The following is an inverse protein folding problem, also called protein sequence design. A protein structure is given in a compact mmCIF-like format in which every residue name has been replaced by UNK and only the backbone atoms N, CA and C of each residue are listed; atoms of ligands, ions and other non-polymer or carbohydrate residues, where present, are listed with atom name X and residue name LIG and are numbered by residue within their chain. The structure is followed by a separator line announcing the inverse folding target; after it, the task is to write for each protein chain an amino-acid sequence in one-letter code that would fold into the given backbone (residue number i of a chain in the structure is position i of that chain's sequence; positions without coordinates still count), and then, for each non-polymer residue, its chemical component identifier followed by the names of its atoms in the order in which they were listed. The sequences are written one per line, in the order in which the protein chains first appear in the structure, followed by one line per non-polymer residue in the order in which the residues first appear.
data_IF_416728344935
#
_entry.id   IF_416728344935
#
_cell.length_a   1.000
_cell.length_b   1.000
_cell.length_c   1.000
_cell.angle_alpha   90.00
_cell.angle_beta   90.00
_cell.angle_gamma   90.00
#
_symmetry.space_group_name_H-M   'P 1'
#
loop_
_entity.id
_entity.type
_entity.pdbx_description
1 polymer ?
#
# COMPACT_ATOMS: atom_id res chain seq x y z
N UNK A 1 15.57 -1.02 24.34
CA UNK A 1 15.39 -0.88 23.07
C UNK A 1 14.59 -2.15 22.33
N UNK A 2 13.60 -2.17 22.03
CA UNK A 2 13.12 -3.24 21.45
C UNK A 2 12.98 -2.62 19.56
N UNK A 3 13.99 -3.25 18.86
CA UNK A 3 13.63 -3.03 17.60
C UNK A 3 12.56 -3.83 17.31
N UNK A 4 11.13 -2.99 16.67
CA UNK A 4 10.04 -3.78 16.09
C UNK A 4 11.07 -4.35 14.68
N UNK A 5 11.17 -5.94 14.47
CA UNK A 5 11.26 -6.12 13.20
C UNK A 5 10.61 -5.96 12.36
N UNK A 6 10.49 -5.11 11.38
CA UNK A 6 9.58 -5.59 9.90
C UNK A 6 9.42 -6.70 10.09
N UNK A 7 8.02 -7.11 9.53
CA UNK A 7 7.55 -8.42 9.33
C UNK A 7 8.23 -8.91 7.75
N UNK A 8 9.07 -9.60 7.45
CA UNK A 8 10.58 -9.47 6.07
C UNK A 8 9.39 -10.00 5.03
N UNK A 9 7.74 -11.15 5.48
CA UNK A 9 7.08 -11.26 4.65
C UNK A 9 6.36 -10.32 3.84
N UNK A 10 5.94 -9.45 4.15
CA UNK A 10 5.34 -8.31 3.27
C UNK A 10 6.12 -6.94 2.37
N UNK A 11 7.47 -6.78 2.90
CA UNK A 11 8.30 -5.81 2.56
C UNK A 11 10.03 -6.43 2.12
N UNK A 12 10.31 -7.71 2.20
CA UNK A 12 11.62 -8.47 1.83
C UNK A 12 11.10 -9.11 0.50
N UNK A 13 10.94 -7.98 -0.60
CA UNK A 13 11.39 -8.62 -2.34
C UNK A 13 12.25 -8.14 -2.71
N UNK A 14 13.05 -8.70 -3.34
CA UNK A 14 14.62 -7.90 -4.15
C UNK A 14 14.27 -6.44 -5.11
N UNK A 15 15.53 -6.09 -4.89
CA UNK A 15 14.99 -4.27 -6.30
C UNK A 15 14.63 -5.36 -7.59
N UNK A 16 14.14 -4.41 -8.37
CA UNK A 16 14.01 -4.83 -9.77
C UNK A 16 14.87 -4.28 -10.31
N UNK A 17 15.55 -5.04 -11.52
CA UNK A 17 16.26 -5.09 -12.55
C UNK A 17 16.56 -3.80 -12.72
N UNK A 18 17.49 -2.77 -13.29
CA UNK A 18 17.36 -1.62 -14.28
C UNK A 18 17.11 -1.61 -15.29
N UNK A 19 16.64 -2.65 -16.00
CA UNK A 19 16.21 -2.87 -17.34
C UNK A 19 14.65 -3.02 -17.21
N UNK A 20 13.85 -3.35 -16.44
CA UNK A 20 12.68 -3.47 -16.10
C UNK A 20 11.95 -2.16 -16.37
N UNK A 21 11.06 -2.33 -17.67
CA UNK A 21 10.29 -1.36 -18.61
C UNK A 21 8.68 -1.26 -18.33
N UNK A 22 8.18 -2.86 -17.68
CA UNK A 22 6.59 -3.29 -17.27
C UNK A 22 6.64 -3.25 -15.82
N UNK A 23 5.51 -3.28 -15.49
CA UNK A 23 5.11 -3.18 -14.52
C UNK A 23 4.96 -4.63 -14.09
N UNK A 24 5.05 -5.56 -14.25
CA UNK A 24 5.25 -7.01 -14.00
C UNK A 24 6.83 -6.88 -13.68
N UNK A 25 7.83 -6.63 -14.47
CA UNK A 25 9.25 -6.56 -14.04
C UNK A 25 9.52 -5.80 -12.89
N UNK A 26 8.73 -4.58 -12.62
CA UNK A 26 8.78 -3.85 -11.30
C UNK A 26 8.51 -4.39 -10.08
N UNK A 27 7.12 -4.94 -9.94
CA UNK A 27 6.57 -5.80 -9.10
C UNK A 27 7.76 -7.30 -8.76
N UNK A 28 8.36 -7.16 -8.16
CA UNK A 28 8.98 -8.60 -7.83
C UNK A 28 8.40 -8.52 -6.38
N UNK A 29 7.44 -8.72 -5.87
CA UNK A 29 6.63 -8.93 -5.04
C UNK A 29 6.08 -10.20 -5.56
N UNK A 30 6.24 -11.47 -4.11
CA UNK A 30 5.69 -12.87 -4.40
C UNK A 30 4.43 -13.02 -4.17
N UNK A 31 3.91 -14.25 -4.87
CA UNK A 31 2.62 -14.33 -5.24
C UNK A 31 2.00 -14.51 -3.81
N UNK A 32 2.37 -14.84 -2.69
CA UNK A 32 2.10 -14.95 -1.69
C UNK A 32 2.14 -13.74 -0.88
N UNK A 33 2.72 -12.53 -0.88
CA UNK A 33 3.03 -11.58 -0.62
C UNK A 33 1.31 -10.46 -1.32
N UNK A 34 1.33 -10.92 -2.61
CA UNK A 34 -0.07 -10.40 -3.28
C UNK A 34 -1.21 -11.09 -2.71
N UNK A 35 -1.38 -12.96 -2.52
CA UNK A 35 -2.48 -13.40 -1.89
C UNK A 35 -2.57 -12.79 -0.24
N UNK A 36 -1.42 -12.53 0.56
CA UNK A 36 -1.62 -11.73 1.60
C UNK A 36 -2.60 -10.44 1.74
N UNK A 37 -2.11 -9.73 0.70
CA UNK A 37 -2.80 -8.35 0.24
C UNK A 37 -4.40 -8.16 0.09
N UNK A 38 -4.46 -9.77 -1.08
CA UNK A 38 -5.40 -9.44 -1.54
C UNK A 38 -6.74 -10.29 -0.39
N UNK A 39 -5.95 -10.94 1.25
CA UNK A 39 -6.61 -11.47 1.46
C UNK A 39 -7.93 -10.41 2.84
N UNK A 40 -9.11 -11.05 2.86
CA UNK A 40 -10.04 -9.83 3.35
C UNK A 40 -9.15 -9.93 5.26
N UNK A 41 -9.61 -8.82 5.51
CA UNK A 41 -9.40 -8.47 6.85
C UNK A 41 -9.97 -9.81 7.73
N UNK A 42 -9.07 -10.03 8.70
CA UNK A 42 -10.03 -11.03 9.67
C UNK A 42 -10.89 -10.64 10.79
N UNK A 43 -12.26 -11.38 10.65
CA UNK A 43 -13.30 -11.14 10.96
C UNK A 43 -13.41 -10.69 12.55
N UNK A 44 -12.45 -10.68 13.21
CA UNK A 44 -12.19 -9.68 14.31
C UNK A 44 -11.37 -8.59 14.29
N UNK A 45 -11.02 -7.89 13.02
CA UNK A 45 -10.26 -6.53 13.02
C UNK A 45 -10.93 -5.71 12.94
N UNK A 46 -11.00 -4.67 13.99
CA UNK A 46 -11.40 -3.19 14.03
C UNK A 46 -11.08 -2.21 12.78
N UNK A 47 -11.66 -2.89 11.72
CA UNK A 47 -11.59 -1.47 10.16
C UNK A 47 -12.27 -0.13 10.70
N UNK A 48 -11.11 0.63 11.05
CA UNK A 48 -11.06 2.29 11.48
C UNK A 48 -11.40 2.88 9.95
N UNK A 49 -11.93 3.56 9.80
CA UNK A 49 -12.41 4.74 8.57
C UNK A 49 -11.15 5.93 8.70
N UNK A 50 -9.98 5.91 8.28
CA UNK A 50 -9.31 7.06 8.59
C UNK A 50 -9.93 8.27 8.06
N UNK A 51 -10.20 7.79 6.05
CA UNK A 51 -11.23 9.04 5.72
C UNK A 51 -10.35 8.37 4.20
N UNK A 52 -10.88 9.37 3.14
CA UNK A 52 -10.42 9.49 1.57
C UNK A 52 -9.30 10.26 1.55
N UNK A 53 -7.91 9.70 1.14
CA UNK A 53 -7.00 10.57 -0.06
C UNK A 53 -6.40 10.23 -1.04
N UNK A 54 -6.33 10.72 -2.20
CA UNK A 54 -5.46 10.60 -3.07
C UNK A 54 -4.36 9.95 -3.14
N UNK A 55 -4.38 8.64 -3.59
CA UNK A 55 -3.48 8.02 -3.69
C UNK A 55 -2.58 7.96 -5.22
N UNK A 56 -1.12 8.42 -5.11
CA UNK A 56 -0.39 8.61 -6.67
C UNK A 56 0.61 7.44 -6.21
N UNK A 57 1.21 7.11 -7.56
CA UNK A 57 2.20 6.18 -7.77
C UNK A 57 3.59 6.38 -7.09
N UNK A 58 3.90 5.04 -5.95
CA UNK A 58 5.06 5.81 -4.96
C UNK A 58 6.41 5.27 -5.78
N UNK A 59 7.17 5.14 -5.40
CA UNK A 59 8.64 4.85 -5.94
C UNK A 59 8.44 3.47 -6.10
N UNK A 60 8.93 3.15 -7.68
CA UNK A 60 8.41 1.99 -8.38
C UNK A 60 9.61 1.18 -7.61
N UNK A 61 10.85 1.12 -7.46
CA UNK A 61 11.93 0.56 -7.31
C UNK A 61 11.57 0.19 -5.40
N UNK A 62 10.65 0.82 -4.42
CA UNK A 62 10.25 -0.30 -3.81
C UNK A 62 9.04 -1.02 -3.52
N UNK A 63 9.58 -2.39 -2.91
CA UNK A 63 8.91 -3.45 -3.31
C UNK A 63 8.24 -3.47 -2.24
N UNK A 64 6.79 -4.59 -2.08
CA UNK A 64 5.81 -4.94 -0.99
C UNK A 64 4.87 -4.13 -1.08
N UNK A 65 3.96 -4.44 0.02
CA UNK A 65 2.42 -3.80 0.47
C UNK A 65 2.85 -2.33 1.10
N UNK A 66 2.78 -1.64 0.72
CA UNK A 66 2.92 -0.21 1.69
C UNK A 66 2.35 1.40 1.08
N UNK A 67 1.73 2.00 2.25
CA UNK A 67 0.58 3.47 1.47
C UNK A 67 1.69 4.65 2.78
N UNK A 68 2.18 5.27 2.04
CA UNK A 68 2.65 6.58 2.56
C UNK A 68 1.66 7.73 2.70
N UNK A 69 0.88 7.84 3.79
CA UNK A 69 -0.01 9.25 3.94
C UNK A 69 0.45 9.62 5.33
N UNK A 70 -0.35 11.10 5.43
CA UNK A 70 0.36 11.85 6.50
C UNK A 70 -1.30 11.60 7.76
N UNK A 71 -2.07 10.66 7.31
CA UNK A 71 -3.62 10.35 7.98
C UNK A 71 -2.86 9.50 9.08
N UNK A 72 -1.76 9.12 9.01
CA UNK A 72 -1.54 8.23 10.21
C UNK A 72 -0.15 8.67 11.03
N UNK A 73 -0.12 8.80 12.24
CA UNK A 73 1.33 9.46 12.54
C UNK A 73 2.37 8.19 13.69
N UNK A 74 1.82 6.75 13.00
CA UNK A 74 2.63 5.56 13.26
C UNK A 74 2.31 4.57 12.16
N UNK A 75 3.42 3.70 11.93
CA UNK A 75 3.56 2.51 11.17
C UNK A 75 2.62 1.82 11.65
N UNK A 76 1.45 1.40 10.77
CA UNK A 76 0.32 0.32 10.97
C UNK A 76 -0.24 -0.09 10.16
N UNK A 77 -0.71 -1.65 10.08
CA UNK A 77 -1.82 -1.80 8.93
C UNK A 77 -2.89 -1.45 9.10
N UNK A 78 -3.29 -1.17 7.40
CA UNK A 78 -4.33 -0.97 6.99
C UNK A 78 -4.71 -1.17 5.64
N UNK A 79 -5.71 -1.35 5.30
CA UNK A 79 -6.27 -1.42 3.60
C UNK A 79 -6.49 -0.43 2.97
N UNK A 80 -6.64 -0.05 1.59
CA UNK A 80 -7.01 0.83 0.81
C UNK A 80 -8.14 0.15 -0.02
N UNK A 81 -9.15 0.85 0.32
CA UNK A 81 -10.29 0.83 -1.16
C UNK A 81 -9.73 1.48 -2.08
N UNK A 82 -10.23 1.17 -3.50
CA UNK A 82 -10.31 2.23 -4.36
C UNK A 82 -11.86 2.55 -4.74
N UNK A 83 -12.33 4.45 -4.24
CA UNK A 83 -13.98 4.06 -4.92
C UNK A 83 -14.37 4.25 -6.21
N UNK A 84 -13.40 4.12 -7.08
CA UNK A 84 -13.45 3.83 -8.48
C UNK A 84 -13.87 2.52 -9.04
N UNK A 85 -13.16 1.58 -8.47
CA UNK A 85 -13.11 0.07 -8.74
C UNK A 85 -14.22 -0.78 -7.71
N UNK A 86 -14.03 0.09 -6.51
CA UNK A 86 -14.71 -0.50 -5.44
C UNK A 86 -13.55 -1.72 -4.60
N UNK A 87 -12.65 -1.64 -5.52
CA UNK A 87 -11.45 -2.85 -4.90
C UNK A 87 -10.44 -2.72 -3.73
N UNK A 88 -9.95 -3.46 -2.80
CA UNK A 88 -9.36 -2.72 -1.84
C UNK A 88 -7.81 -3.98 -1.59
N UNK A 89 -7.09 -3.40 -1.00
CA UNK A 89 -5.96 -3.65 -0.91
C UNK A 89 -5.24 -3.75 0.06
N UNK A 90 -4.81 -4.69 1.37
CA UNK A 90 -4.19 -4.76 2.61
C UNK A 90 -2.50 -3.73 2.19
N UNK A 91 -2.12 -3.24 3.03
CA UNK A 91 -0.96 -2.18 3.13
C UNK A 91 -0.57 -1.40 4.15
N UNK A 92 1.05 -1.90 4.39
CA UNK A 92 1.28 -0.93 5.50
C UNK A 92 1.09 0.32 5.67
N UNK A 93 0.35 1.10 6.42
CA UNK A 93 0.62 2.85 6.21
C UNK A 93 1.44 3.20 6.75
N UNK A 94 2.57 4.11 6.50
CA UNK A 94 3.30 4.45 6.41
C UNK A 94 3.25 6.11 7.07
N UNK A 95 3.66 6.74 8.21
CA UNK A 95 3.47 8.29 8.24
C UNK A 95 4.30 8.68 7.59
N UNK A 96 4.09 9.39 6.51
CA UNK A 96 5.05 10.67 5.80
C UNK A 96 4.85 11.98 6.42
N UNK A 97 5.91 12.60 6.81
CA UNK A 97 5.82 14.36 6.42
C UNK A 97 5.13 14.98 5.40
N UNK A 98 4.50 16.11 5.25
CA UNK A 98 3.78 16.36 4.43
C UNK A 98 2.23 16.75 4.57
N UNK A 99 1.71 18.10 3.82
CA UNK A 99 0.70 18.73 3.75
C UNK A 99 -0.85 17.73 4.29
N UNK A 100 -1.46 17.62 5.04
CA UNK A 100 -2.57 16.50 4.94
C UNK A 100 -3.64 16.67 3.73
N UNK A 101 -3.05 17.81 2.77
CA UNK A 101 -3.54 17.92 1.24
C UNK A 101 -2.76 17.12 0.45
N UNK A 102 -1.56 16.65 0.41
CA UNK A 102 -0.52 15.94 -0.14
C UNK A 102 -1.02 14.77 -0.11
N UNK A 103 -1.16 14.27 -1.70
CA UNK A 103 -1.81 12.98 -2.10
C UNK A 103 -0.72 11.84 -1.23
N UNK A 104 -1.28 11.18 -0.56
CA UNK A 104 -0.59 9.43 -0.43
C UNK A 104 0.20 8.93 -1.30
N UNK A 105 1.43 8.49 -1.08
CA UNK A 105 1.95 7.31 -2.32
C UNK A 105 1.88 5.85 -2.17
N UNK A 106 1.53 5.22 -2.84
CA UNK A 106 1.46 3.73 -2.87
C UNK A 106 2.05 2.89 -3.47
N UNK A 107 2.22 2.02 -3.82
CA UNK A 107 3.41 0.67 -3.73
C UNK A 107 2.97 0.70 -5.22
N UNK A 108 3.29 0.41 -6.16
CA UNK A 108 3.14 -0.61 -7.32
C UNK A 108 2.18 -1.56 -7.45
N UNK A 109 2.55 -2.31 -6.31
CA UNK A 109 1.79 -4.03 -6.53
C UNK A 109 0.41 -3.93 -5.71
N UNK A 110 0.23 -2.48 -4.98
CA UNK A 110 -1.51 -2.30 -4.02
C UNK A 110 -1.62 -1.47 -5.25
N UNK A 111 -1.34 -0.46 -6.01
CA UNK A 111 -2.25 -0.03 -7.27
C UNK A 111 -2.85 -1.16 -8.27
N UNK A 112 -1.98 -1.86 -8.64
CA UNK A 112 -1.93 -3.53 -9.40
C UNK A 112 -3.32 -4.20 -8.71
N UNK A 113 -3.34 -4.63 -7.43
CA UNK A 113 -4.04 -5.05 -7.19
C UNK A 113 -5.43 -4.61 -6.89
N UNK A 114 -5.75 -3.57 -6.41
CA UNK A 114 -6.71 -2.02 -6.62
C UNK A 114 -7.33 -2.16 -8.04
N UNK A 115 -6.54 -2.49 -8.88
CA UNK A 115 -7.24 -1.99 -10.88
C UNK A 115 -6.74 -0.13 -10.35
N UNK A 116 -5.44 0.63 -9.43
CA UNK A 116 -5.82 2.13 -9.55
C UNK A 116 -5.42 2.41 -10.50
N UNK A 117 -5.25 3.01 -11.59
CA UNK A 117 -4.48 4.11 -12.71
C UNK A 117 -3.31 4.37 -11.93
N UNK A 118 -2.30 3.95 -12.49
CA UNK A 118 -0.93 4.40 -11.96
C UNK A 118 -0.36 5.79 -12.72
N UNK A 119 -0.95 6.16 -13.66
CA UNK A 119 -0.68 7.54 -13.86
C UNK A 119 -1.56 8.41 -13.21
N UNK A 120 -2.88 8.00 -13.08
CA UNK A 120 -3.86 8.98 -12.45
C UNK A 120 -3.98 8.98 -10.86
N UNK A 121 -4.19 10.55 -10.52
CA UNK A 121 -4.29 10.77 -9.19
C UNK A 121 -5.58 10.12 -8.48
N UNK A 122 -5.68 8.37 -7.98
CA UNK A 122 -6.64 7.95 -7.50
C UNK A 122 -6.98 7.90 -6.67
N UNK A 123 -9.13 8.41 -6.13
CA UNK A 123 -9.04 8.54 -4.89
C UNK A 123 -9.43 7.02 -4.29
N UNK A 124 -8.30 6.85 -2.72
CA UNK A 124 -8.55 5.74 -2.25
C UNK A 124 -8.95 6.12 -1.03
N UNK A 125 -9.70 5.21 -0.62
CA UNK A 125 -10.60 5.24 0.86
C UNK A 125 -9.56 4.50 1.93
N UNK A 126 -8.79 5.03 2.88
CA UNK A 126 -8.24 4.31 4.00
C UNK A 126 -8.60 4.10 5.27
N UNK A 127 -8.36 2.66 5.08
CA UNK A 127 -8.94 2.39 6.67
C UNK A 127 -7.69 1.62 7.51
N UNK A 128 -7.73 1.49 8.30
CA UNK A 128 -6.93 1.32 9.53
C UNK A 128 -7.46 -0.46 9.78
N UNK A 129 -6.65 -0.84 9.96
CA UNK A 129 -6.50 -2.69 10.40
C UNK A 129 -5.82 -2.62 11.98
N UNK A 130 -7.15 -2.93 12.67
CA UNK A 130 -6.25 -3.05 14.44
C UNK A 130 -6.71 -4.09 14.98
#
# INVERSE_FOLDING_TARGET
MAEVAPDPELTAAPPPPPAAKTQEALDTTSAAQRAAAAAPAAPEETSKLLGTTVASLGSPTEPGFWLKTPLVKTETKGRVTNKANGKSSAVTLIPIDGPATGGSRMSLPAMRLIEASLTDLTEVEVTLEG
#
